data_IF_167000470673
#
_entry.id   IF_167000470673
#
_cell.length_a   1.000
_cell.length_b   1.000
_cell.length_c   1.000
_cell.angle_alpha   90.00
_cell.angle_beta   90.00
_cell.angle_gamma   90.00
#
_symmetry.space_group_name_H-M   'P 1'
#
loop_
_entity.id
_entity.type
_entity.pdbx_description
1 polymer ?
#
# COMPACT_ATOMS: atom_id res chain seq x y z
N UNK A 1 47.03 -15.04 -45.77
CA UNK A 1 48.33 -15.26 -45.32
C UNK A 1 48.32 -15.10 -44.07
N UNK A 2 48.70 -16.41 -42.69
CA UNK A 2 49.38 -17.13 -42.72
C UNK A 2 48.80 -18.01 -41.85
N UNK A 3 48.50 -19.44 -42.23
CA UNK A 3 48.03 -20.57 -40.73
C UNK A 3 49.25 -20.86 -39.95
N UNK A 4 48.75 -20.81 -38.37
CA UNK A 4 49.56 -21.80 -37.28
C UNK A 4 48.36 -22.90 -36.95
N UNK A 5 49.22 -23.45 -36.49
CA UNK A 5 48.45 -25.12 -36.79
C UNK A 5 48.61 -25.39 -35.16
N UNK A 6 47.84 -26.74 -34.86
CA UNK A 6 47.07 -27.63 -33.70
C UNK A 6 48.53 -27.84 -32.91
N UNK A 7 48.71 -28.25 -32.03
CA UNK A 7 49.03 -29.41 -30.61
C UNK A 7 48.32 -29.65 -29.90
N UNK A 8 47.57 -30.74 -29.74
CA UNK A 8 46.85 -31.92 -28.61
C UNK A 8 47.64 -32.86 -27.69
N UNK A 9 47.51 -32.45 -26.23
CA UNK A 9 47.59 -34.10 -25.72
C UNK A 9 46.79 -33.94 -24.42
N UNK A 10 46.35 -35.66 -24.07
CA UNK A 10 44.93 -35.50 -23.06
C UNK A 10 45.47 -35.88 -21.56
N UNK A 11 44.83 -35.76 -20.77
CA UNK A 11 44.74 -36.43 -19.08
C UNK A 11 43.35 -36.12 -18.33
N UNK A 12 42.48 -36.80 -18.26
CA UNK A 12 41.82 -38.29 -17.49
C UNK A 12 41.52 -37.95 -16.12
N UNK A 13 40.52 -38.45 -15.90
CA UNK A 13 39.94 -39.15 -14.59
C UNK A 13 40.15 -38.87 -13.16
N UNK A 14 38.92 -38.56 -12.06
CA UNK A 14 38.77 -39.43 -11.57
C UNK A 14 37.22 -38.70 -11.11
N UNK A 15 36.01 -40.00 -10.87
CA UNK A 15 34.62 -40.46 -10.51
C UNK A 15 34.73 -40.71 -9.16
N UNK A 16 34.22 -39.67 -7.99
CA UNK A 16 33.85 -40.78 -6.79
C UNK A 16 32.35 -40.30 -6.39
N UNK A 17 31.55 -41.60 -6.48
CA UNK A 17 30.10 -41.38 -5.95
C UNK A 17 30.36 -42.70 -4.80
N UNK A 18 29.87 -41.90 -3.83
CA UNK A 18 30.03 -43.05 -2.22
C UNK A 18 28.47 -43.03 -1.95
N UNK A 19 27.72 -44.35 -2.22
CA UNK A 19 26.58 -44.39 -2.16
C UNK A 19 27.13 -45.63 -0.67
N UNK A 20 26.25 -45.17 0.73
CA UNK A 20 26.04 -46.41 1.56
C UNK A 20 24.71 -46.47 2.07
N UNK A 21 24.48 -47.89 1.74
CA UNK A 21 22.97 -48.50 2.42
C UNK A 21 23.09 -48.93 3.55
N UNK A 22 22.48 -48.79 4.64
CA UNK A 22 22.56 -49.50 5.87
C UNK A 22 20.93 -49.48 6.63
N UNK A 23 20.55 -50.75 7.64
CA UNK A 23 19.78 -51.42 7.22
C UNK A 23 19.24 -51.04 8.94
N UNK A 24 17.84 -50.76 9.23
CA UNK A 24 17.07 -50.58 10.47
C UNK A 24 17.33 -51.59 11.60
N UNK A 25 16.70 -51.21 12.96
CA UNK A 25 15.95 -51.61 13.87
C UNK A 25 15.31 -50.44 14.49
N UNK A 26 14.36 -51.44 15.26
CA UNK A 26 13.31 -50.57 15.84
C UNK A 26 13.71 -49.51 17.52
N UNK A 27 12.79 -49.00 18.12
CA UNK A 27 12.45 -49.08 19.52
C UNK A 27 12.92 -47.63 20.13
N UNK A 28 11.68 -47.09 20.93
CA UNK A 28 12.37 -45.87 22.52
C UNK A 28 12.55 -44.69 22.34
N UNK A 29 11.27 -43.76 22.67
CA UNK A 29 12.25 -42.31 22.33
C UNK A 29 12.78 -41.20 23.83
N UNK A 30 12.46 -40.44 23.24
CA UNK A 30 12.43 -39.23 24.57
C UNK A 30 12.72 -37.86 23.74
N UNK A 31 11.58 -36.80 23.81
CA UNK A 31 11.65 -35.38 23.60
C UNK A 31 12.64 -34.71 23.72
N UNK A 32 13.29 -33.77 23.20
CA UNK A 32 13.59 -32.13 23.41
C UNK A 32 12.80 -31.45 22.24
N UNK A 33 11.82 -30.36 22.64
CA UNK A 33 11.62 -29.55 22.32
C UNK A 33 12.41 -27.98 21.77
N UNK A 34 12.74 -27.87 20.46
CA UNK A 34 13.76 -26.73 20.38
C UNK A 34 12.34 -25.64 19.80
N UNK A 35 12.31 -24.48 19.84
CA UNK A 35 11.15 -23.84 19.71
C UNK A 35 11.02 -23.40 18.27
N UNK A 36 10.46 -23.79 17.26
CA UNK A 36 9.58 -23.42 16.15
C UNK A 36 8.43 -22.70 16.00
N UNK A 37 9.36 -21.20 16.34
CA UNK A 37 8.49 -19.93 16.30
C UNK A 37 8.64 -18.86 15.20
N UNK A 38 8.66 -19.61 14.03
CA UNK A 38 7.87 -18.33 12.98
C UNK A 38 7.47 -19.05 11.72
N UNK A 39 6.76 -20.40 11.81
CA UNK A 39 6.18 -20.79 10.99
C UNK A 39 4.35 -20.74 11.00
N UNK A 40 4.55 -20.03 11.76
CA UNK A 40 2.62 -19.90 12.51
C UNK A 40 2.08 -18.88 11.25
N UNK A 41 2.88 -17.80 10.96
CA UNK A 41 2.12 -16.93 10.06
C UNK A 41 2.31 -17.39 8.43
N UNK A 42 3.17 -18.25 7.74
CA UNK A 42 3.15 -18.73 6.89
C UNK A 42 1.85 -20.15 6.70
N UNK A 43 1.48 -20.51 7.51
CA UNK A 43 0.39 -21.71 7.99
C UNK A 43 -0.97 -20.72 7.46
N UNK A 44 -1.21 -19.61 7.71
CA UNK A 44 -1.98 -18.85 7.80
C UNK A 44 -2.76 -18.47 6.06
N UNK A 45 -1.44 -17.90 5.43
CA UNK A 45 -1.73 -17.02 4.36
C UNK A 45 -1.83 -17.89 3.03
N UNK A 46 -1.77 -19.44 3.16
CA UNK A 46 -2.34 -20.09 2.29
C UNK A 46 -3.83 -20.44 1.92
N UNK A 47 -4.74 -19.99 3.18
CA UNK A 47 -6.16 -20.17 3.31
C UNK A 47 -7.06 -18.97 2.99
N UNK A 48 -7.92 -18.81 2.29
CA UNK A 48 -8.83 -18.03 1.82
C UNK A 48 -8.94 -17.25 2.73
N UNK A 49 -8.77 -15.88 2.21
CA UNK A 49 -9.29 -15.04 2.87
C UNK A 49 -11.16 -14.47 3.47
N UNK A 50 -11.26 -14.51 4.15
CA UNK A 50 -12.47 -13.89 4.87
C UNK A 50 -12.86 -12.80 5.65
N UNK A 51 -14.10 -12.63 5.55
CA UNK A 51 -14.76 -10.79 6.04
C UNK A 51 -14.14 -11.12 7.66
N UNK A 52 -13.83 -11.70 8.26
CA UNK A 52 -13.26 -11.81 9.61
C UNK A 52 -11.89 -11.33 9.94
N UNK A 53 -11.08 -12.42 8.60
CA UNK A 53 -9.52 -11.82 8.97
C UNK A 53 -8.54 -10.89 7.65
N UNK A 54 -9.93 -10.65 6.57
CA UNK A 54 -9.52 -10.10 5.20
C UNK A 54 -8.13 -8.52 5.90
N UNK A 55 -9.33 -7.85 6.51
CA UNK A 55 -8.14 -6.31 6.52
C UNK A 55 -7.00 -6.90 7.62
N UNK A 56 -6.94 -7.95 8.45
CA UNK A 56 -5.90 -8.14 9.68
C UNK A 56 -4.41 -8.89 8.50
N UNK A 57 -5.09 -9.97 7.70
CA UNK A 57 -3.78 -10.30 7.02
C UNK A 57 -3.08 -9.52 6.30
N UNK A 58 -4.11 -8.50 5.45
CA UNK A 58 -3.25 -7.78 4.97
C UNK A 58 -2.77 -6.88 5.19
N UNK A 59 -3.09 -6.27 6.32
CA UNK A 59 -1.91 -5.28 7.15
C UNK A 59 -0.86 -6.29 7.29
N UNK A 60 -1.06 -7.46 7.99
CA UNK A 60 0.21 -7.97 8.50
C UNK A 60 1.07 -7.93 7.68
N UNK A 61 0.93 -8.30 6.31
CA UNK A 61 1.45 -8.77 5.34
C UNK A 61 2.27 -7.74 4.53
N UNK A 62 1.69 -6.78 4.62
CA UNK A 62 2.07 -5.04 4.45
C UNK A 62 3.36 -5.05 5.18
N UNK A 63 2.99 -4.79 6.75
CA UNK A 63 3.77 -4.89 7.89
C UNK A 63 5.27 -5.61 8.04
N UNK A 64 4.96 -6.85 7.90
CA UNK A 64 5.98 -7.79 6.88
C UNK A 64 7.12 -7.64 5.96
N UNK A 65 6.52 -6.84 4.86
CA UNK A 65 7.53 -6.40 4.02
C UNK A 65 7.92 -5.20 4.37
N UNK A 66 7.30 -4.64 5.47
CA UNK A 66 8.06 -3.11 5.99
C UNK A 66 8.18 -1.89 4.86
N UNK A 67 7.99 -2.26 3.54
CA UNK A 67 7.80 -1.38 2.67
C UNK A 67 7.20 -1.67 1.27
N UNK A 68 6.62 -0.68 0.48
CA UNK A 68 5.89 -1.14 -0.77
C UNK A 68 6.06 0.32 -1.68
N UNK A 69 5.92 0.60 -2.94
CA UNK A 69 5.69 1.13 -3.96
C UNK A 69 4.18 0.81 -4.63
N UNK A 70 3.57 1.87 -4.69
CA UNK A 70 2.42 1.87 -5.46
C UNK A 70 2.15 2.99 -6.33
N UNK A 71 1.14 2.78 -7.23
CA UNK A 71 0.80 3.96 -8.47
C UNK A 71 -1.06 3.63 -8.15
N UNK A 72 -1.60 4.91 -8.58
CA UNK A 72 -2.95 5.22 -8.47
C UNK A 72 -3.32 5.76 -9.78
N UNK A 73 -4.39 5.48 -10.40
CA UNK A 73 -5.09 6.05 -11.30
C UNK A 73 -6.64 6.04 -11.22
N UNK A 74 -6.93 7.02 -10.92
CA UNK A 74 -8.28 8.01 -11.43
C UNK A 74 -9.43 7.79 -12.44
N UNK A 75 -9.86 7.81 -13.01
CA UNK A 75 -10.50 7.84 -14.01
C UNK A 75 -11.72 8.61 -13.73
N UNK A 76 -11.96 9.71 -13.91
CA UNK A 76 -13.83 10.15 -14.23
C UNK A 76 -14.23 10.62 -15.62
N UNK A 77 -15.26 10.17 -16.18
CA UNK A 77 -15.70 11.03 -17.38
C UNK A 77 -14.25 10.92 -18.40
N UNK A 78 -14.35 11.99 -19.63
CA UNK A 78 -12.63 11.91 -19.92
C UNK A 78 -11.63 12.28 -19.26
N UNK A 79 -11.95 12.87 -18.00
CA UNK A 79 -9.99 13.08 -16.97
C UNK A 79 -9.48 11.33 -16.63
N UNK A 80 -8.41 11.50 -16.43
CA UNK A 80 -7.43 10.30 -15.84
C UNK A 80 -6.51 11.58 -15.05
N UNK A 81 -6.90 11.13 -13.64
CA UNK A 81 -5.52 11.49 -12.78
C UNK A 81 -4.30 10.36 -12.20
N UNK A 82 -3.29 10.16 -12.72
CA UNK A 82 -2.12 9.43 -12.01
C UNK A 82 -1.53 10.01 -10.94
N UNK A 83 -1.06 9.08 -10.49
CA UNK A 83 0.39 8.83 -9.29
C UNK A 83 1.05 7.85 -9.31
N UNK A 84 1.94 8.39 -8.38
CA UNK A 84 2.83 7.13 -7.73
C UNK A 84 3.31 7.36 -6.53
N UNK A 85 3.73 6.37 -5.81
CA UNK A 85 4.24 6.75 -4.71
C UNK A 85 4.59 5.42 -4.06
N UNK A 86 5.37 6.05 -2.87
CA UNK A 86 6.36 4.61 -2.10
C UNK A 86 5.71 4.15 -0.33
N UNK A 87 6.07 3.83 0.24
CA UNK A 87 5.07 3.91 1.72
C UNK A 87 6.17 2.60 2.50
N UNK A 88 6.58 3.30 3.66
CA UNK A 88 7.34 2.70 4.73
C UNK A 88 6.50 2.28 6.09
N UNK A 89 6.22 0.95 5.97
CA UNK A 89 5.28 0.50 7.27
C UNK A 89 5.68 -0.42 8.29
N UNK A 90 7.10 -0.64 8.42
CA UNK A 90 8.03 -0.87 9.10
C UNK A 90 8.16 -0.45 10.88
N UNK A 91 7.22 -0.81 11.52
CA UNK A 91 7.01 0.24 13.01
C UNK A 91 6.07 0.49 13.26
N UNK A 92 5.52 1.72 14.41
CA UNK A 92 4.65 2.21 15.28
C UNK A 92 4.22 3.32 14.15
N UNK A 93 5.18 3.54 13.48
CA UNK A 93 5.20 5.27 12.44
C UNK A 93 5.40 5.07 11.29
N UNK A 94 3.58 4.66 10.72
CA UNK A 94 4.14 4.50 8.64
C UNK A 94 4.33 5.92 8.15
N UNK A 95 4.98 5.42 7.19
CA UNK A 95 5.28 7.16 6.27
C UNK A 95 5.54 6.85 4.67
N UNK A 96 4.47 7.43 4.44
CA UNK A 96 3.94 7.84 2.62
C UNK A 96 4.87 8.69 2.02
N UNK A 97 5.61 8.57 1.13
CA UNK A 97 5.73 9.93 0.24
C UNK A 97 4.76 9.40 -1.07
N UNK A 98 3.70 10.49 -2.04
CA UNK A 98 2.85 10.52 -2.62
C UNK A 98 2.90 11.53 -3.42
N UNK A 99 2.84 11.78 -5.16
CA UNK A 99 3.07 12.08 -5.92
C UNK A 99 2.03 11.73 -6.75
N UNK A 100 0.88 12.81 -7.05
CA UNK A 100 -0.19 13.19 -8.15
C UNK A 100 -0.22 13.81 -9.14
N UNK A 101 -0.18 13.61 -10.22
CA UNK A 101 0.28 14.45 -11.78
C UNK A 101 1.16 14.10 -12.29
N UNK A 102 1.84 14.62 -12.82
CA UNK A 102 3.05 15.08 -13.20
C UNK A 102 3.55 16.71 -13.63
N UNK A 103 4.82 16.57 -14.02
CA UNK A 103 5.12 18.10 -14.72
C UNK A 103 5.13 19.02 -13.54
N UNK A 104 4.99 20.40 -13.86
CA UNK A 104 5.01 21.58 -12.89
C UNK A 104 3.83 22.01 -12.15
N UNK A 105 2.78 20.95 -12.69
CA UNK A 105 1.65 20.93 -12.08
C UNK A 105 1.32 19.77 -10.81
N UNK A 106 2.38 18.74 -10.54
CA UNK A 106 2.39 17.80 -9.73
C UNK A 106 2.28 18.08 -8.36
N UNK A 107 1.33 17.79 -7.43
CA UNK A 107 1.23 17.94 -6.27
C UNK A 107 1.55 16.97 -5.30
N UNK A 108 2.48 16.88 -4.68
CA UNK A 108 3.43 15.79 -3.53
C UNK A 108 3.39 15.91 -2.51
N UNK A 109 2.87 15.02 -1.58
CA UNK A 109 2.63 14.69 -0.12
C UNK A 109 3.58 13.94 0.68
N UNK A 110 3.96 14.45 1.94
CA UNK A 110 4.94 13.30 2.66
C UNK A 110 4.06 13.49 3.41
N UNK A 111 3.81 12.21 4.30
CA UNK A 111 3.14 12.10 5.28
C UNK A 111 4.33 11.36 6.45
N UNK A 112 4.98 12.17 7.49
CA UNK A 112 5.66 10.95 8.58
C UNK A 112 5.26 11.81 9.71
N UNK A 113 5.68 10.89 10.69
CA UNK A 113 5.46 11.79 12.30
C UNK A 113 4.27 12.23 12.53
N UNK A 114 3.32 11.72 11.70
CA UNK A 114 2.00 12.22 11.98
C UNK A 114 1.55 13.77 11.13
N UNK A 115 2.74 14.12 10.42
CA UNK A 115 2.36 15.11 9.99
C UNK A 115 2.21 15.26 8.24
N UNK A 116 1.70 16.47 7.75
CA UNK A 116 1.52 16.38 6.44
C UNK A 116 2.47 17.65 6.07
N UNK A 117 2.94 16.98 4.71
CA UNK A 117 3.92 18.47 4.05
C UNK A 117 3.42 18.24 2.61
N UNK A 118 2.81 19.06 2.24
CA UNK A 118 2.36 19.14 0.75
C UNK A 118 3.34 20.01 0.16
N UNK A 119 3.80 19.69 -1.47
CA UNK A 119 4.21 20.43 -2.39
C UNK A 119 3.16 20.86 -3.87
N UNK A 120 3.01 22.10 -3.31
CA UNK A 120 2.30 22.38 -4.93
C UNK A 120 2.15 23.33 -5.15
N UNK A 121 2.13 23.83 -6.59
CA UNK A 121 2.56 24.95 -7.43
C UNK A 121 2.00 26.32 -7.09
N UNK A 122 1.06 26.03 -6.51
CA UNK A 122 0.26 27.19 -5.96
C UNK A 122 1.02 27.57 -4.29
N UNK A 123 2.03 26.87 -3.99
CA UNK A 123 2.81 27.02 -2.99
C UNK A 123 3.97 28.10 -3.16
N UNK A 124 4.10 28.88 -2.98
CA UNK A 124 5.92 29.86 -2.90
C UNK A 124 7.07 28.89 -3.30
N UNK A 125 7.49 29.94 -4.36
CA UNK A 125 9.08 28.94 -4.65
C UNK A 125 9.91 29.14 -3.84
N UNK A 126 9.43 29.53 -2.99
CA UNK A 126 11.15 29.75 -1.65
C UNK A 126 11.70 28.85 -1.08
N UNK A 127 10.12 28.44 -0.51
CA UNK A 127 9.56 27.37 0.56
C UNK A 127 8.13 26.18 0.26
N UNK A 128 8.56 25.41 -0.57
CA UNK A 128 7.91 24.60 -1.93
C UNK A 128 7.17 23.68 -0.52
N UNK A 129 7.44 23.60 0.39
CA UNK A 129 6.19 22.63 1.39
C UNK A 129 5.83 22.97 2.26
N UNK A 130 4.52 22.87 2.12
CA UNK A 130 3.38 23.42 3.43
C UNK A 130 3.68 22.47 4.37
N UNK A 131 3.66 22.45 5.63
CA UNK A 131 3.88 21.59 6.59
C UNK A 131 2.36 22.20 7.65
N UNK A 132 1.62 20.76 7.78
CA UNK A 132 0.50 20.67 8.27
C UNK A 132 0.48 20.01 9.23
N UNK A 133 0.09 20.38 10.19
CA UNK A 133 -0.49 19.50 11.53
C UNK A 133 -2.21 19.09 11.24
N UNK A 134 -2.64 18.21 11.32
CA UNK A 134 -4.29 17.98 10.83
C UNK A 134 -4.39 17.72 12.41
N UNK A 135 -4.19 17.77 13.27
CA UNK A 135 -4.92 18.24 14.91
C UNK A 135 -5.05 19.69 14.89
N UNK A 136 -4.28 20.47 14.45
CA UNK A 136 -4.44 22.61 14.33
C UNK A 136 -5.78 21.96 14.13
N UNK A 137 -6.71 22.88 15.19
CA UNK A 137 -8.13 23.58 15.20
C UNK A 137 -8.39 25.27 14.18
N UNK A 138 -7.79 25.47 13.12
CA UNK A 138 -8.00 26.59 12.00
C UNK A 138 -6.49 26.21 11.02
N UNK A 139 -7.40 26.94 9.92
CA UNK A 139 -6.10 26.63 8.56
C UNK A 139 -6.33 25.38 8.43
N UNK A 140 -5.32 25.30 7.01
CA UNK A 140 -5.25 23.95 6.56
C UNK A 140 -5.24 22.91 7.30
N UNK A 141 -4.89 22.83 8.20
CA UNK A 141 -4.75 21.62 9.58
C UNK A 141 -6.16 21.20 9.76
N UNK A 142 -7.04 22.04 9.85
CA UNK A 142 -8.34 21.76 10.59
C UNK A 142 -8.92 21.80 9.67
N UNK A 143 -8.53 21.78 7.98
CA UNK A 143 -9.30 21.38 6.83
C UNK A 143 -8.74 19.88 6.62
N UNK A 144 -7.58 19.81 6.45
CA UNK A 144 -6.81 18.35 6.32
C UNK A 144 -7.26 17.41 7.37
N UNK A 145 -7.63 17.55 8.48
CA UNK A 145 -8.08 17.08 10.09
C UNK A 145 -9.74 16.86 9.91
N UNK A 146 -10.66 17.40 9.13
CA UNK A 146 -11.90 17.33 8.70
C UNK A 146 -11.95 16.76 7.51
N UNK A 147 -11.07 16.47 6.52
CA UNK A 147 -11.00 15.58 5.71
C UNK A 147 -10.62 14.25 5.87
N UNK A 148 -10.36 13.96 7.36
CA UNK A 148 -10.02 13.12 7.67
C UNK A 148 -8.52 12.82 7.65
N UNK A 149 -7.79 13.45 7.08
CA UNK A 149 -5.92 13.56 7.51
C UNK A 149 -5.58 13.43 8.73
N UNK A 150 -6.35 13.21 9.45
CA UNK A 150 -5.91 12.28 11.33
C UNK A 150 -5.92 10.99 10.76
N UNK A 151 -5.53 10.68 8.99
CA UNK A 151 -5.52 9.24 8.24
C UNK A 151 -4.48 8.96 9.11
N UNK A 152 -4.16 7.95 10.23
CA UNK A 152 -3.19 7.14 10.48
C UNK A 152 -2.94 6.20 9.35
N UNK A 153 -1.84 5.66 8.34
CA UNK A 153 -1.62 4.91 7.49
C UNK A 153 -2.24 3.29 7.45
N UNK A 154 -2.87 3.14 8.69
CA UNK A 154 -3.21 2.02 8.79
C UNK A 154 -4.94 1.89 9.13
N UNK A 155 -5.36 3.56 8.82
CA UNK A 155 -6.98 3.81 8.33
C UNK A 155 -7.61 3.03 7.49
N UNK A 156 -6.59 2.63 6.44
CA UNK A 156 -7.35 1.56 5.36
C UNK A 156 -7.57 0.22 5.44
N UNK A 157 -6.48 0.11 6.80
CA UNK A 157 -6.96 -1.62 7.14
C UNK A 157 -7.75 -1.27 8.15
N UNK A 158 -7.72 -0.81 9.21
CA UNK A 158 -9.38 -0.51 9.86
C UNK A 158 -10.34 -0.49 9.03
N UNK A 159 -10.68 0.49 8.00
CA UNK A 159 -12.19 0.42 6.96
C UNK A 159 -12.03 -1.15 6.86
N UNK A 160 -11.21 -1.99 6.39
CA UNK A 160 -10.97 -3.66 5.93
C UNK A 160 -11.37 -4.32 7.02
N UNK A 161 -11.32 -4.10 8.58
CA UNK A 161 -11.38 -4.66 9.71
C UNK A 161 -13.45 -4.72 10.03
N UNK A 162 -13.55 -3.95 8.86
CA UNK A 162 -15.41 -3.70 9.22
C UNK A 162 -15.95 -4.15 7.75
N UNK A 163 -15.18 -5.08 7.02
CA UNK A 163 -16.09 -5.82 5.88
C UNK A 163 -16.75 -6.63 6.32
N UNK A 164 -18.13 -6.38 5.31
CA UNK A 164 -19.41 -7.25 5.94
C UNK A 164 -19.34 -8.49 5.18
N UNK A 165 -18.55 -8.38 4.08
CA UNK A 165 -18.84 -9.06 2.94
C UNK A 165 -17.44 -9.90 2.58
N UNK A 166 -16.58 -10.86 2.37
CA UNK A 166 -15.78 -11.33 1.54
C UNK A 166 -16.14 -12.53 0.60
N UNK A 167 -15.89 -12.24 -1.22
CA UNK A 167 -16.07 -13.37 -2.25
C UNK A 167 -14.56 -13.31 -2.75
N UNK A 168 -14.27 -14.87 -2.60
CA UNK A 168 -13.75 -15.23 -3.50
C UNK A 168 -13.87 -15.36 -4.91
N UNK A 169 -13.12 -14.81 -6.06
CA UNK A 169 -13.01 -14.83 -7.26
C UNK A 169 -12.08 -15.78 -8.16
N UNK A 170 -11.25 -15.88 -9.06
CA UNK A 170 -10.87 -16.41 -9.54
C UNK A 170 -9.08 -16.30 -8.82
N UNK A 171 -8.57 -16.78 -9.69
CA UNK A 171 -7.21 -16.49 -9.83
C UNK A 171 -6.38 -16.16 -10.91
N UNK A 172 -5.83 -14.62 -11.24
CA UNK A 172 -5.62 -14.06 -12.11
C UNK A 172 -3.98 -13.42 -12.18
N UNK A 173 -3.27 -13.48 -13.13
CA UNK A 173 -1.35 -12.87 -13.13
C UNK A 173 -1.89 -11.70 -13.58
N UNK A 174 -1.65 -10.69 -12.96
CA UNK A 174 -1.44 -9.07 -12.53
C UNK A 174 0.24 -8.98 -12.50
N UNK A 175 0.42 -8.92 -13.96
CA UNK A 175 1.68 -7.71 -14.50
C UNK A 175 3.26 -8.80 -13.55
N UNK A 176 2.45 -10.56 -14.04
CA UNK A 176 3.58 -11.63 -13.81
C UNK A 176 3.53 -11.93 -12.50
N UNK A 177 2.45 -11.36 -12.01
CA UNK A 177 2.26 -12.18 -10.09
C UNK A 177 0.78 -12.40 -9.99
N UNK A 178 0.82 -13.77 -9.69
CA UNK A 178 0.13 -14.78 -9.51
C UNK A 178 -0.96 -14.01 -8.35
N UNK A 179 -1.99 -13.88 -8.79
CA UNK A 179 -3.05 -13.46 -7.49
C UNK A 179 -4.64 -13.93 -7.32
N UNK A 180 -4.41 -13.75 -5.75
CA UNK A 180 -6.59 -14.96 -6.33
C UNK A 180 -7.05 -13.03 -6.35
N UNK A 181 -8.47 -13.02 -6.79
CA UNK A 181 -9.57 -12.02 -6.77
C UNK A 181 -10.27 -11.94 -5.60
N UNK A 182 -10.26 -10.96 -5.19
CA UNK A 182 -11.59 -10.83 -3.63
C UNK A 182 -12.44 -9.70 -3.99
N UNK A 183 -13.58 -10.08 -3.97
CA UNK A 183 -14.63 -8.62 -4.14
C UNK A 183 -15.26 -8.64 -2.81
N UNK A 184 -15.05 -7.36 -2.14
CA UNK A 184 -15.05 -6.85 -0.67
C UNK A 184 -15.58 -5.50 -0.75
N UNK A 185 -17.02 -5.76 0.20
CA UNK A 185 -17.70 -5.22 0.54
C UNK A 185 -17.98 -4.00 1.65
N UNK A 186 -18.08 -3.11 1.79
CA UNK A 186 -18.12 -2.37 3.12
C UNK A 186 -19.14 -1.17 3.07
N UNK A 187 -19.95 -0.66 4.12
CA UNK A 187 -21.06 -0.33 4.23
C UNK A 187 -20.62 1.15 4.27
N UNK A 188 -21.00 2.24 3.23
CA UNK A 188 -20.50 3.27 3.46
C UNK A 188 -20.46 3.66 4.47
N UNK A 189 -22.31 4.17 5.51
CA UNK A 189 -21.90 4.75 6.69
C UNK A 189 -20.62 4.09 7.40
N UNK A 190 -19.93 2.87 7.80
CA UNK A 190 -19.10 2.64 8.50
C UNK A 190 -17.62 3.15 7.84
N UNK A 191 -17.77 3.16 6.48
CA UNK A 191 -16.65 3.75 6.04
C UNK A 191 -16.27 5.30 6.15
N UNK A 192 -17.63 5.98 6.37
CA UNK A 192 -17.78 7.66 6.41
C UNK A 192 -16.88 7.62 8.23
N UNK A 193 -17.77 6.77 9.17
CA UNK A 193 -17.64 6.63 10.48
C UNK A 193 -15.81 6.75 10.23
N UNK A 194 -15.06 5.37 9.76
CA UNK A 194 -13.84 5.21 10.08
C UNK A 194 -12.65 6.55 9.54
N UNK A 195 -13.41 6.75 8.61
CA UNK A 195 -12.41 8.02 7.81
C UNK A 195 -12.65 9.60 8.29
N UNK A 196 -13.76 9.22 9.43
CA UNK A 196 -14.12 10.67 9.80
C UNK A 196 -14.52 11.80 8.56
N UNK A 197 -15.25 11.68 7.84
CA UNK A 197 -15.79 12.63 6.52
C UNK A 197 -16.54 12.89 7.21
N UNK A 198 -16.99 14.60 6.15
CA UNK A 198 -17.51 15.56 6.89
C UNK A 198 -19.09 14.95 6.49
N UNK A 199 -20.13 15.77 6.80
CA UNK A 199 -21.71 14.88 7.08
C UNK A 199 -21.96 15.09 5.22
N UNK A 200 -21.75 16.06 4.53
CA UNK A 200 -21.31 16.31 3.36
C UNK A 200 -20.81 15.43 2.10
N UNK A 201 -19.41 14.61 2.75
CA UNK A 201 -18.55 13.66 1.63
C UNK A 201 -19.29 12.31 2.08
N UNK A 202 -19.92 12.45 3.46
CA UNK A 202 -20.38 10.92 3.82
C UNK A 202 -22.09 10.83 3.12
N UNK A 203 -22.88 11.76 3.31
CA UNK A 203 -23.82 12.01 1.65
C UNK A 203 -23.39 11.46 0.40
N UNK A 204 -22.16 11.71 -0.07
CA UNK A 204 -21.97 11.20 -1.52
C UNK A 204 -21.71 9.23 -1.48
N UNK A 205 -21.25 8.78 -0.64
CA UNK A 205 -21.03 7.22 -0.52
C UNK A 205 -22.59 6.98 -0.86
N UNK A 206 -21.76 5.43 -1.57
CA UNK A 206 -23.51 4.55 -1.76
C UNK A 206 -23.39 3.67 -0.29
N UNK A 207 -24.67 3.10 -0.72
CA UNK A 207 -24.59 2.11 0.92
C UNK A 207 -23.70 1.40 1.00
N UNK A 208 -23.78 0.28 -0.08
CA UNK A 208 -22.35 -0.11 -0.13
C UNK A 208 -21.17 -0.03 -0.97
N UNK A 209 -20.16 -0.39 -0.62
CA UNK A 209 -18.80 0.12 -1.73
C UNK A 209 -18.14 -1.37 -1.93
N UNK A 210 -18.27 -1.87 -2.93
CA UNK A 210 -17.26 -2.71 -3.18
C UNK A 210 -15.84 -2.48 -4.29
N UNK A 211 -14.75 -3.38 -3.51
CA UNK A 211 -13.29 -3.34 -3.86
C UNK A 211 -13.04 -4.53 -4.48
N UNK A 212 -12.61 -4.74 -5.56
CA UNK A 212 -12.31 -6.10 -5.83
C UNK A 212 -10.52 -5.70 -5.68
N UNK A 213 -9.78 -6.85 -4.76
CA UNK A 213 -8.60 -6.05 -4.32
C UNK A 213 -8.03 -8.22 -5.13
N UNK A 214 -6.84 -7.83 -5.60
CA UNK A 214 -5.95 -9.19 -5.67
C UNK A 214 -5.07 -9.45 -4.51
N UNK A 215 -4.61 -10.48 -4.40
CA UNK A 215 -4.05 -10.76 -3.32
C UNK A 215 -3.39 -11.62 -3.56
N UNK A 216 -1.73 -11.54 -3.55
CA UNK A 216 -0.62 -12.76 -3.94
C UNK A 216 -0.93 -13.65 -2.57
N UNK A 217 -0.28 -15.15 -2.91
CA UNK A 217 0.16 -16.12 -1.92
C UNK A 217 0.93 -15.75 -0.32
N UNK A 218 1.38 -14.50 0.04
CA UNK A 218 1.73 -13.53 0.67
C UNK A 218 0.83 -12.63 1.67
N UNK A 219 -0.49 -13.12 1.17
CA UNK A 219 -1.75 -11.55 1.38
C UNK A 219 -1.28 -10.52 1.43
N UNK A 220 -0.46 -9.74 0.55
CA UNK A 220 -0.05 -9.00 -0.51
C UNK A 220 -0.83 -8.66 -0.95
N UNK A 221 -1.67 -7.13 -1.05
CA UNK A 221 -2.53 -6.48 -2.27
C UNK A 221 -1.78 -6.20 -3.19
N UNK A 222 -1.90 -6.74 -4.79
CA UNK A 222 -0.90 -6.61 -5.95
C UNK A 222 -1.88 -5.34 -6.70
N UNK A 223 -3.01 -5.12 -6.41
CA UNK A 223 -4.38 -4.55 -7.37
C UNK A 223 -5.48 -4.37 -6.12
N UNK A 224 -5.63 -2.92 -6.60
CA UNK A 224 -7.42 -2.53 -5.66
C UNK A 224 -8.06 -1.77 -6.86
N UNK A 225 -9.16 -1.85 -7.31
CA UNK A 225 -10.44 -1.37 -7.53
C UNK A 225 -11.36 -1.20 -7.03
N UNK A 226 -12.00 0.46 -7.15
CA UNK A 226 -13.34 0.30 -6.59
C UNK A 226 -13.67 1.75 -7.38
N UNK A 227 -14.74 1.56 -7.82
CA UNK A 227 -15.80 2.25 -8.56
C UNK A 227 -17.31 2.50 -7.77
N UNK A 228 -17.20 4.05 -7.98
CA UNK A 228 -17.87 5.19 -7.40
C UNK A 228 -18.70 6.23 -8.37
N UNK A 229 -20.06 6.31 -7.88
CA UNK A 229 -20.39 7.42 -8.49
C UNK A 229 -20.30 8.94 -7.67
N UNK A 230 -19.70 9.46 -8.85
CA UNK A 230 -19.77 11.01 -7.97
C UNK A 230 -20.34 11.87 -8.57
N UNK A 231 -20.91 12.67 -8.26
CA UNK A 231 -22.26 13.65 -8.96
C UNK A 231 -22.64 12.52 -10.13
N UNK A 232 -23.11 12.18 -9.87
CA UNK A 232 -23.86 10.80 -11.01
C UNK A 232 -23.21 10.18 -12.17
N UNK A 233 -21.51 10.68 -12.40
CA UNK A 233 -20.52 10.16 -13.20
C UNK A 233 -19.79 9.04 -12.10
N UNK A 234 -19.54 7.89 -13.16
CA UNK A 234 -18.89 6.63 -12.88
C UNK A 234 -17.31 7.10 -12.66
N UNK A 235 -16.39 6.81 -11.92
CA UNK A 235 -15.37 7.09 -11.07
C UNK A 235 -14.69 5.52 -10.94
N UNK A 236 -13.92 5.79 -11.35
CA UNK A 236 -12.60 4.06 -11.26
C UNK A 236 -12.15 4.08 -10.68
N UNK A 237 -11.43 3.60 -9.41
CA UNK A 237 -9.74 4.03 -8.86
C UNK A 237 -9.07 2.88 -9.51
N UNK A 238 -8.43 2.72 -9.72
CA UNK A 238 -7.37 1.58 -9.68
C UNK A 238 -5.70 1.88 -9.46
N UNK A 239 -5.51 0.81 -7.59
CA UNK A 239 -4.47 1.04 -7.51
C UNK A 239 -3.37 -0.21 -7.17
N UNK A 240 -2.56 -0.19 -7.72
CA UNK A 240 -1.62 -1.70 -7.74
C UNK A 240 0.09 -1.29 -6.86
N UNK A 241 0.14 -2.00 -6.19
CA UNK A 241 1.10 -2.37 -5.55
C UNK A 241 2.22 -3.08 -5.93
N UNK A 242 3.49 -2.75 -6.00
CA UNK A 242 4.66 -3.27 -6.41
C UNK A 242 5.83 -3.70 -5.42
N UNK A 243 7.19 -3.80 -5.40
CA UNK A 243 8.40 -3.82 -5.09
C UNK A 243 7.80 -4.35 -3.57
N UNK A 244 7.52 -4.48 -2.74
CA UNK A 244 7.67 -5.08 -1.50
C UNK A 244 9.15 -5.71 -0.89
N UNK A 245 9.26 -4.39 0.22
CA UNK A 245 10.78 -4.94 0.64
C UNK A 245 11.66 -4.42 0.30
N UNK A 246 11.25 -3.28 -0.76
CA UNK A 246 12.48 -2.69 -1.33
C UNK A 246 12.70 -1.64 -0.34
N UNK A 247 14.18 -0.71 -0.39
CA UNK A 247 14.75 0.13 0.61
C UNK A 247 14.24 1.49 -0.43
N UNK A 248 12.78 2.41 0.54
CA UNK A 248 12.45 3.19 0.39
C UNK A 248 12.67 4.23 1.33
N UNK A 249 13.02 5.48 0.94
CA UNK A 249 13.57 6.69 1.98
C UNK A 249 12.61 7.66 2.22
N UNK A 250 10.96 7.51 2.58
CA UNK A 250 10.27 8.72 3.07
C UNK A 250 10.81 9.20 4.34
N UNK A 251 11.21 10.42 4.46
CA UNK A 251 11.83 11.19 5.50
C UNK A 251 11.02 12.69 5.12
N UNK A 252 11.00 13.84 5.78
CA UNK A 252 10.69 14.94 6.42
C UNK A 252 11.05 15.71 5.40
N UNK A 253 10.88 16.55 4.60
CA UNK A 253 11.46 17.53 3.80
C UNK A 253 12.50 18.26 4.62
N UNK A 254 13.34 18.40 3.78
CA UNK A 254 14.90 19.83 4.66
C UNK A 254 13.61 21.19 5.29
N UNK A 255 14.68 21.41 6.67
CA UNK A 255 13.26 22.19 7.13
C UNK A 255 13.59 23.70 6.47
N UNK A 256 14.99 24.24 5.91
CA UNK A 256 14.99 25.04 5.13
C UNK A 256 14.08 25.63 3.80
N UNK A 257 13.48 24.39 3.71
CA UNK A 257 12.32 23.91 2.21
C UNK A 257 10.71 24.31 3.02
N UNK A 258 10.83 24.45 4.06
CA UNK A 258 9.38 24.24 4.91
C UNK A 258 8.98 24.87 5.64
N UNK A 259 7.53 25.58 4.97
CA UNK A 259 6.94 26.82 5.92
C UNK A 259 6.21 26.52 6.33
N UNK A 260 5.49 27.11 7.11
CA UNK A 260 3.88 26.77 8.19
C UNK A 260 2.95 28.15 7.60
N UNK A 261 4.00 28.92 6.59
CA UNK A 261 2.86 30.33 6.42
C UNK A 261 1.86 29.83 5.23
N UNK A 262 0.79 29.26 6.08
CA UNK A 262 -0.69 28.67 4.80
C UNK A 262 -0.60 30.36 3.98
N UNK A 263 -0.66 29.57 2.80
CA UNK A 263 -1.39 30.73 1.30
C UNK A 263 -2.86 31.34 1.55
N UNK A 264 -3.04 32.68 0.73
CA UNK A 264 -4.47 32.69 1.44
C UNK A 264 -4.95 31.92 0.13
N UNK A 265 -6.36 30.96 0.93
CA UNK A 265 -7.04 30.64 0.25
C UNK A 265 -7.67 31.46 -0.72
N UNK A 266 -7.92 31.18 -2.06
CA UNK A 266 -9.05 31.77 -2.93
C UNK A 266 -10.88 32.14 -2.15
N UNK A 267 -11.44 32.85 -2.10
CA UNK A 267 -12.37 33.36 -1.56
C UNK A 267 -13.62 32.02 -1.77
N UNK A 268 -13.21 31.10 -2.82
CA UNK A 268 -14.10 30.11 -2.85
C UNK A 268 -14.01 28.77 -1.87
N UNK A 269 -13.28 28.48 -1.12
CA UNK A 269 -12.70 27.47 -0.56
C UNK A 269 -13.01 27.70 0.97
N UNK A 270 -13.70 29.22 1.38
CA UNK A 270 -13.97 29.27 2.63
C UNK A 270 -15.26 29.16 3.04
N UNK A 271 -16.30 28.68 2.09
CA UNK A 271 -17.77 28.33 1.78
C UNK A 271 -17.97 26.65 2.38
N UNK A 272 -16.62 25.84 2.85
CA UNK A 272 -16.82 24.45 3.13
C UNK A 272 -16.62 24.71 4.47
N UNK A 273 -16.21 25.37 5.24
CA UNK A 273 -16.32 25.88 6.92
C UNK A 273 -17.26 26.17 7.42
N UNK A 274 -17.80 25.27 8.17
CA UNK A 274 -19.13 26.36 9.09
C UNK A 274 -18.74 27.65 9.93
#
# INVERSE_FOLDING_TARGET
MKKRTLTTLPAAFALAAMALTGCGSSDSGSDNGGSDSSNSSKAESNKPLTSADFGTRLQAAQKDAGSYKFTMETGMAQQTQTGSGEAKVDGDKPAVHLTMGSGEQAIETITVDGLYFIKAPMFGTDKPWLKIDPNAKTGFGALVGQMGGNQDPTSLSKAFAKVTKVEKGAEEDIDGVSATKYTVTIAGADLAETLKLPAEAAGFLPKEINYDIWVDGEDRPVQMITKLAVQGQESTTTMKFTDYGSDVDVEAPPADQVTTKEPSLPSGVTKLAP
#
